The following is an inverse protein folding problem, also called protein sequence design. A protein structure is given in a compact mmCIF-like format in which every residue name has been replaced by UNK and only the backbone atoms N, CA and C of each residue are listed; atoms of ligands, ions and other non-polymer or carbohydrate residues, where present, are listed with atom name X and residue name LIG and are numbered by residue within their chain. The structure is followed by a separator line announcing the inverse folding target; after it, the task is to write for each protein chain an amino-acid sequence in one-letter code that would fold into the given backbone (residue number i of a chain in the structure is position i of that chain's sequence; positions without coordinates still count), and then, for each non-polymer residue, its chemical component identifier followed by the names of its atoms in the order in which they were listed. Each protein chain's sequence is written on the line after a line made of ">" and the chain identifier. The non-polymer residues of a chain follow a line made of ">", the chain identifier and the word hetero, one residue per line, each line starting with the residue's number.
data_IF_717261428741
#
_entry.id   IF_717261428741
#
_cell.length_a   1.000
_cell.length_b   1.000
_cell.length_c   1.000
_cell.angle_alpha   90.00
_cell.angle_beta   90.00
_cell.angle_gamma   90.00
#
_symmetry.space_group_name_H-M   'P 1'
#
loop_
_entity.id
_entity.type
_entity.pdbx_description
1 polymer ?
#
# COMPACT_ATOMS: atom_id res chain seq x y z
N UNK A 1 -26.23 19.63 -30.18
CA UNK A 1 -26.24 19.79 -28.58
C UNK A 1 -26.14 18.79 -27.88
N UNK A 2 -24.71 18.07 -27.40
CA UNK A 2 -25.35 17.04 -26.45
C UNK A 2 -24.71 17.55 -24.98
N UNK A 3 -26.04 16.98 -24.68
CA UNK A 3 -25.99 16.85 -22.99
C UNK A 3 -24.48 16.37 -22.25
N UNK A 4 -23.81 17.08 -21.57
CA UNK A 4 -22.87 16.47 -21.28
C UNK A 4 -23.58 16.29 -19.99
N UNK A 5 -23.62 15.21 -19.75
CA UNK A 5 -23.79 13.80 -18.35
C UNK A 5 -23.29 14.95 -17.10
N UNK A 6 -23.91 15.86 -16.31
CA UNK A 6 -23.21 16.22 -15.13
C UNK A 6 -22.56 14.87 -14.10
N UNK A 7 -21.76 14.25 -13.98
CA UNK A 7 -21.03 13.60 -13.40
C UNK A 7 -20.76 13.98 -12.10
N UNK A 8 -22.12 14.70 -11.25
CA UNK A 8 -21.76 15.17 -9.89
C UNK A 8 -21.99 13.75 -8.84
N UNK A 9 -20.59 13.92 -8.13
CA UNK A 9 -20.38 13.29 -7.24
C UNK A 9 -21.33 13.10 -6.07
N UNK A 10 -21.75 11.85 -5.95
CA UNK A 10 -23.29 11.53 -5.28
C UNK A 10 -23.08 10.21 -3.98
N UNK A 11 -22.77 11.09 -2.79
CA UNK A 11 -22.70 10.59 -1.29
C UNK A 11 -24.23 9.99 -0.73
N UNK A 12 -24.30 8.69 0.00
CA UNK A 12 -25.31 8.26 1.00
C UNK A 12 -24.54 8.31 2.06
N UNK A 13 -25.45 8.68 3.18
CA UNK A 13 -25.15 8.71 4.28
C UNK A 13 -26.15 7.63 4.86
N UNK A 14 -26.05 7.00 5.76
CA UNK A 14 -26.49 5.48 6.19
C UNK A 14 -26.26 5.79 7.48
N UNK A 15 -26.89 5.99 8.47
CA UNK A 15 -26.98 6.20 9.86
C UNK A 15 -28.31 6.65 10.22
N UNK A 16 -28.79 6.03 11.54
CA UNK A 16 -30.10 5.78 12.02
C UNK A 16 -30.61 7.24 12.59
N UNK A 17 -29.09 7.62 13.18
CA UNK A 17 -29.34 9.25 13.81
C UNK A 17 -29.38 10.04 13.00
N UNK A 18 -30.63 10.86 12.55
CA UNK A 18 -30.89 11.90 11.32
C UNK A 18 -30.01 12.77 11.84
N UNK A 19 -29.38 13.84 12.66
CA UNK A 19 -28.91 14.88 12.65
C UNK A 19 -27.23 14.51 12.58
N UNK A 20 -26.86 12.91 12.29
CA UNK A 20 -25.86 12.37 11.78
C UNK A 20 -25.56 12.22 10.32
N UNK A 21 -26.89 12.30 10.10
CA UNK A 21 -26.85 12.05 8.41
C UNK A 21 -27.15 13.55 7.88
N UNK A 22 -27.86 14.26 8.42
CA UNK A 22 -27.77 15.75 8.55
C UNK A 22 -26.66 16.50 8.08
N UNK A 23 -25.88 16.25 9.30
CA UNK A 23 -24.59 17.01 9.63
C UNK A 23 -23.07 16.01 8.07
N UNK A 24 -23.29 14.96 7.48
CA UNK A 24 -22.63 14.38 6.86
C UNK A 24 -22.91 15.01 5.27
N UNK A 25 -24.23 15.58 5.45
CA UNK A 25 -25.07 15.68 4.26
C UNK A 25 -24.75 17.14 4.17
N UNK A 26 -24.75 18.24 5.29
CA UNK A 26 -24.22 19.33 4.78
C UNK A 26 -22.67 19.63 5.00
N UNK A 27 -21.65 19.17 5.32
CA UNK A 27 -20.41 18.61 5.14
C UNK A 27 -20.38 18.53 3.24
N UNK A 28 -20.97 17.48 2.96
CA UNK A 28 -20.66 17.07 2.03
C UNK A 28 -21.54 17.93 0.28
N UNK A 29 -22.31 18.74 0.89
CA UNK A 29 -22.70 19.94 -0.18
C UNK A 29 -22.18 21.13 -0.22
N UNK A 30 -21.35 21.47 1.07
CA UNK A 30 -20.18 22.24 0.99
C UNK A 30 -18.86 21.90 0.04
N UNK A 31 -18.44 20.82 0.06
CA UNK A 31 -17.59 19.78 -0.72
C UNK A 31 -18.00 20.03 -2.30
N UNK A 32 -19.54 19.93 -2.25
CA UNK A 32 -19.77 19.61 -4.20
C UNK A 32 -20.68 18.31 -4.61
N UNK A 33 -20.77 17.51 -3.69
CA UNK A 33 -21.75 16.06 -3.57
C UNK A 33 -23.13 16.26 -4.26
N UNK A 34 -23.55 15.95 -4.73
CA UNK A 34 -24.99 15.67 -4.99
C UNK A 34 -25.54 14.66 -3.24
N UNK A 35 -25.63 14.66 -2.11
CA UNK A 35 -26.12 14.29 -1.17
C UNK A 35 -27.36 13.56 -0.72
N UNK A 36 -27.52 12.35 -0.30
CA UNK A 36 -28.69 11.65 0.10
C UNK A 36 -28.54 11.17 1.74
N UNK A 37 -29.41 10.97 2.23
CA UNK A 37 -29.60 9.91 3.52
C UNK A 37 -31.01 8.92 3.67
N UNK A 38 -30.54 7.99 4.52
CA UNK A 38 -31.32 6.95 4.74
C UNK A 38 -31.01 6.49 6.16
N UNK A 39 -31.79 6.72 6.97
CA UNK A 39 -32.17 6.12 7.73
C UNK A 39 -32.32 4.88 8.01
N UNK A 40 -33.56 4.23 7.21
CA UNK A 40 -33.70 2.74 7.97
C UNK A 40 -32.96 1.61 6.53
N UNK A 41 -32.02 1.40 6.67
CA UNK A 41 -31.26 0.25 6.21
C UNK A 41 -31.60 -1.04 5.90
N UNK A 42 -33.25 -0.96 5.79
CA UNK A 42 -33.31 -2.28 5.04
C UNK A 42 -33.67 -2.08 3.22
N UNK A 43 -33.82 -0.38 3.39
CA UNK A 43 -34.33 0.44 2.12
C UNK A 43 -32.72 0.61 1.38
N UNK A 44 -31.54 0.18 1.90
CA UNK A 44 -30.44 -0.12 1.42
C UNK A 44 -30.26 -0.47 -0.30
N UNK A 45 -30.84 -1.27 -0.64
CA UNK A 45 -30.68 -1.85 -1.91
C UNK A 45 -31.43 -1.41 -2.94
N UNK A 46 -32.58 -0.60 -2.48
CA UNK A 46 -33.60 0.21 -3.24
C UNK A 46 -33.12 1.61 -3.54
N UNK A 47 -32.12 1.82 -1.90
CA UNK A 47 -31.90 3.20 -2.47
C UNK A 47 -30.68 3.24 -3.31
N UNK A 48 -29.38 2.26 -3.12
CA UNK A 48 -28.56 1.94 -4.13
C UNK A 48 -28.61 1.91 -5.35
N UNK A 49 -29.70 1.62 -5.95
CA UNK A 49 -30.49 1.49 -7.29
C UNK A 49 -31.24 2.45 -7.58
N UNK A 50 -31.28 3.34 -7.10
CA UNK A 50 -32.18 4.49 -7.56
C UNK A 50 -31.23 5.96 -7.36
N UNK A 51 -30.64 5.82 -6.50
CA UNK A 51 -29.46 7.19 -6.21
C UNK A 51 -27.97 7.18 -7.19
N UNK A 52 -27.62 5.95 -7.08
CA UNK A 52 -26.31 4.81 -7.51
C UNK A 52 -25.34 5.97 -7.31
N UNK A 53 -25.23 6.04 -5.81
CA UNK A 53 -23.93 6.95 -4.66
C UNK A 53 -22.46 6.36 -5.46
N UNK A 54 -21.90 7.48 -5.67
CA UNK A 54 -19.91 7.44 -5.63
C UNK A 54 -19.39 7.11 -4.38
N UNK A 55 -19.94 7.76 -3.17
CA UNK A 55 -19.48 7.59 -1.31
C UNK A 55 -20.56 7.03 -0.84
N UNK A 56 -20.89 6.45 0.24
CA UNK A 56 -21.40 5.89 1.22
C UNK A 56 -20.49 6.02 2.50
N UNK A 57 -21.26 6.74 3.16
CA UNK A 57 -20.98 7.07 4.58
C UNK A 57 -22.09 6.02 5.63
N UNK A 58 -21.45 5.02 6.06
CA UNK A 58 -22.55 4.10 6.54
C UNK A 58 -21.71 3.82 8.19
N UNK A 59 -22.75 3.80 9.35
CA UNK A 59 -22.62 3.17 10.19
C UNK A 59 -22.49 2.17 10.64
N UNK A 60 -21.82 1.68 11.40
CA UNK A 60 -21.43 0.69 12.11
C UNK A 60 -23.03 -0.03 12.49
N UNK A 61 -23.19 0.53 13.72
CA UNK A 61 -24.42 0.81 14.98
C UNK A 61 -26.06 0.94 14.31
N UNK A 62 -26.58 0.26 13.86
CA UNK A 62 -28.24 0.92 13.83
C UNK A 62 -29.33 -0.19 14.20
N UNK A 63 -30.18 -0.32 14.88
CA UNK A 63 -30.90 -0.91 15.45
C UNK A 63 -31.92 -2.20 14.77
N UNK A 64 -31.88 -1.81 13.55
CA UNK A 64 -32.61 -3.00 12.27
C UNK A 64 -31.19 -3.73 11.50
N UNK A 65 -30.48 -2.88 11.29
CA UNK A 65 -28.84 -3.88 10.88
C UNK A 65 -27.79 -3.83 11.35
N UNK A 66 -26.98 -4.78 11.61
CA UNK A 66 -25.20 -4.53 11.77
C UNK A 66 -24.92 -4.10 10.51
N UNK A 67 -23.95 -3.17 10.56
CA UNK A 67 -22.90 -2.39 9.55
C UNK A 67 -21.96 -3.70 9.27
N UNK A 68 -21.69 -4.83 9.30
CA UNK A 68 -21.12 -6.30 8.99
C UNK A 68 -22.52 -6.82 7.62
N UNK A 69 -23.28 -6.99 8.19
CA UNK A 69 -24.56 -7.47 7.26
C UNK A 69 -24.52 -6.35 6.52
N UNK A 70 -24.80 -5.50 6.49
CA UNK A 70 -24.94 -4.13 4.94
C UNK A 70 -23.39 -4.72 4.78
N UNK A 71 -22.32 -4.43 5.39
CA UNK A 71 -21.10 -4.48 3.94
C UNK A 71 -20.93 -6.01 3.01
N UNK A 72 -21.93 -6.70 3.43
CA UNK A 72 -21.49 -8.19 2.88
C UNK A 72 -23.20 -7.92 1.77
N UNK A 73 -23.70 -7.15 2.15
CA UNK A 73 -25.41 -6.89 1.33
C UNK A 73 -24.70 -5.83 0.21
N UNK A 74 -24.14 -5.26 0.22
CA UNK A 74 -22.82 -4.31 -0.46
C UNK A 74 -22.12 -5.08 -1.55
N UNK A 75 -21.21 -5.85 -0.72
CA UNK A 75 -20.44 -7.15 -1.70
C UNK A 75 -20.91 -7.96 -2.47
N UNK A 76 -22.27 -8.37 -2.34
CA UNK A 76 -22.93 -9.41 -2.73
C UNK A 76 -23.23 -8.14 -4.26
N UNK A 77 -24.22 -6.89 -4.02
CA UNK A 77 -24.63 -5.95 -4.83
C UNK A 77 -23.32 -5.15 -5.95
N UNK A 78 -21.90 -6.34 -5.87
CA UNK A 78 -20.71 -5.61 -6.59
C UNK A 78 -20.37 -3.90 -6.35
N UNK A 79 -21.24 -3.19 -5.28
CA UNK A 79 -20.88 -1.83 -4.86
C UNK A 79 -19.32 -1.21 -5.19
N UNK A 80 -19.57 -0.34 -6.22
CA UNK A 80 -18.39 -0.14 -6.43
C UNK A 80 -17.85 2.00 -5.65
N UNK A 81 -19.29 2.04 -5.21
CA UNK A 81 -19.21 3.74 -4.32
C UNK A 81 -17.72 3.35 -3.66
N UNK A 82 -16.89 4.20 -2.83
CA UNK A 82 -16.43 4.67 -2.24
C UNK A 82 -16.84 4.51 -0.88
N UNK A 83 -16.76 3.28 0.10
CA UNK A 83 -17.43 3.39 1.80
C UNK A 83 -16.61 3.91 2.59
N UNK A 84 -16.69 5.07 3.23
CA UNK A 84 -15.97 5.64 4.88
C UNK A 84 -17.04 5.15 6.07
N UNK A 85 -16.48 4.14 7.16
CA UNK A 85 -17.33 3.65 8.25
C UNK A 85 -17.45 4.92 8.72
N UNK A 86 -18.64 5.08 9.85
CA UNK A 86 -18.43 5.75 10.47
C UNK A 86 -19.37 5.02 11.77
N UNK A 87 -18.84 5.13 13.14
CA UNK A 87 -19.30 4.46 13.90
C UNK A 87 -18.72 4.93 15.60
N UNK A 88 -19.74 4.95 16.87
CA UNK A 88 -19.51 4.87 18.17
C UNK A 88 -18.60 4.10 18.50
N UNK A 89 -18.48 2.68 17.69
CA UNK A 89 -17.94 1.90 18.61
C UNK A 89 -16.45 2.20 18.95
N UNK A 90 -15.85 1.22 19.51
CA UNK A 90 -14.27 1.06 19.78
C UNK A 90 -13.07 0.88 18.44
N UNK A 91 -12.43 1.60 18.84
CA UNK A 91 -11.56 2.11 17.45
C UNK A 91 -10.65 0.33 16.86
N UNK A 92 -11.09 -0.31 17.65
CA UNK A 92 -10.25 -1.95 17.24
C UNK A 92 -11.57 -2.46 16.66
N UNK A 93 -12.55 -2.50 17.18
CA UNK A 93 -13.95 -2.85 16.05
C UNK A 93 -14.18 -2.22 14.82
N UNK A 94 -13.86 -0.77 15.07
CA UNK A 94 -14.07 -0.12 13.57
C UNK A 94 -12.84 -0.30 12.46
N UNK A 95 -11.91 -0.89 13.30
CA UNK A 95 -11.19 -1.54 12.10
C UNK A 95 -10.79 -2.39 11.95
N UNK A 96 -11.84 -3.55 12.45
CA UNK A 96 -12.26 -4.61 12.07
C UNK A 96 -13.16 -4.76 10.85
N UNK A 97 -14.34 -3.94 10.84
CA UNK A 97 -15.43 -4.05 10.27
C UNK A 97 -14.83 -3.24 8.33
N UNK A 98 -13.88 -2.56 8.83
CA UNK A 98 -12.76 -1.86 7.75
C UNK A 98 -12.24 -3.63 6.61
N UNK A 99 -11.32 -3.97 7.65
CA UNK A 99 -10.87 -4.90 6.97
C UNK A 99 -11.76 -5.96 6.43
N UNK A 100 -12.71 -6.14 7.12
CA UNK A 100 -14.12 -7.06 6.25
C UNK A 100 -14.21 -6.37 5.30
N UNK A 101 -14.36 -4.93 4.96
CA UNK A 101 -15.03 -4.43 4.09
C UNK A 101 -13.93 -4.73 2.76
N UNK A 102 -12.60 -4.68 3.10
CA UNK A 102 -11.49 -5.00 2.09
C UNK A 102 -11.43 -6.00 2.07
N UNK A 103 -11.58 -7.30 2.53
CA UNK A 103 -11.36 -8.52 2.34
C UNK A 103 -12.84 -8.91 1.38
N UNK A 104 -13.73 -8.21 1.21
CA UNK A 104 -14.86 -8.70 0.29
C UNK A 104 -15.03 -7.79 -1.10
N UNK A 105 -13.92 -7.34 -1.20
CA UNK A 105 -13.48 -6.48 -1.97
C UNK A 105 -14.55 -5.15 -2.18
N UNK A 106 -14.59 -4.44 -1.03
CA UNK A 106 -15.05 -2.96 -1.41
C UNK A 106 -13.84 -2.16 -1.06
N UNK A 107 -14.24 -1.61 -1.78
CA UNK A 107 -13.46 0.19 -1.65
C UNK A 107 -13.71 0.60 -0.60
N UNK A 108 -12.77 0.45 0.55
CA UNK A 108 -13.06 1.12 1.66
C UNK A 108 -11.91 2.64 1.70
N UNK A 109 -12.53 3.52 1.96
CA UNK A 109 -12.37 5.15 1.90
C UNK A 109 -11.91 5.20 3.68
N UNK A 110 -12.09 4.76 4.23
CA UNK A 110 -11.59 4.91 5.60
C UNK A 110 -12.45 4.68 6.64
N UNK A 111 -12.16 5.23 8.10
CA UNK A 111 -13.20 5.27 8.94
C UNK A 111 -12.93 6.18 10.03
N UNK A 112 -14.07 6.75 10.92
CA UNK A 112 -13.97 7.60 11.72
C UNK A 112 -15.18 7.53 12.64
N UNK A 113 -14.14 7.66 13.80
CA UNK A 113 -15.45 7.47 15.02
C UNK A 113 -16.11 8.66 15.53
N UNK A 114 -17.70 8.42 15.91
CA UNK A 114 -18.31 9.04 16.18
C UNK A 114 -17.73 9.88 17.96
N UNK A 115 -17.48 11.08 18.37
CA UNK A 115 -17.96 12.12 17.72
C UNK A 115 -18.07 12.71 16.20
N UNK A 116 -18.32 12.84 15.24
CA UNK A 116 -17.64 13.41 13.82
C UNK A 116 -17.07 14.71 14.03
N UNK A 117 -15.37 13.98 13.77
CA UNK A 117 -14.42 15.65 13.45
C UNK A 117 -14.95 15.99 11.96
N UNK A 118 -15.20 17.15 11.59
CA UNK A 118 -16.04 17.82 10.16
C UNK A 118 -14.54 17.40 9.39
N UNK A 119 -13.63 18.54 9.90
CA UNK A 119 -12.37 18.25 9.27
C UNK A 119 -11.85 16.96 8.76
N UNK A 120 -11.85 15.36 9.83
CA UNK A 120 -11.51 14.08 8.90
C UNK A 120 -12.25 13.84 8.13
N UNK A 121 -13.56 14.26 8.37
CA UNK A 121 -14.59 13.96 7.07
C UNK A 121 -14.28 14.24 6.00
N UNK A 122 -14.49 16.15 5.96
CA UNK A 122 -13.55 16.78 4.73
C UNK A 122 -12.67 16.14 3.94
N UNK A 123 -11.15 15.97 4.58
CA UNK A 123 -9.96 15.14 4.26
C UNK A 123 -10.20 13.56 3.41
N UNK A 124 -11.21 12.71 4.08
CA UNK A 124 -11.62 11.48 3.76
C UNK A 124 -12.51 11.85 2.39
N UNK A 125 -13.55 12.62 2.34
CA UNK A 125 -13.86 12.65 1.27
C UNK A 125 -13.37 13.87 0.18
N UNK A 126 -12.74 14.37 0.29
CA UNK A 126 -11.41 15.14 -0.53
C UNK A 126 -10.78 14.07 -1.33
N UNK A 127 -10.17 12.80 -0.43
CA UNK A 127 -10.16 11.59 -1.07
C UNK A 127 -10.75 10.96 -2.23
N UNK A 128 -11.69 10.71 -1.64
CA UNK A 128 -12.87 10.26 -2.28
C UNK A 128 -12.84 11.15 -4.37
N UNK A 129 -13.05 12.25 -3.91
CA UNK A 129 -13.21 12.70 -5.39
C UNK A 129 -12.04 12.90 -6.51
N UNK A 130 -11.26 12.86 -5.79
CA UNK A 130 -9.78 12.84 -6.46
C UNK A 130 -9.53 11.59 -7.12
N UNK A 131 -10.25 10.36 -6.59
CA UNK A 131 -9.99 9.27 -6.94
C UNK A 131 -11.11 8.82 -8.60
N UNK A 132 -11.99 9.78 -8.00
CA UNK A 132 -13.16 9.43 -9.21
C UNK A 132 -12.45 10.84 -10.52
N UNK A 133 -12.21 11.70 -10.40
CA UNK A 133 -11.08 12.20 -11.74
C UNK A 133 -10.95 11.25 -12.43
N UNK A 134 -11.02 10.19 -12.81
CA UNK A 134 -11.09 8.70 -13.59
C UNK A 134 -9.92 8.80 -14.30
N UNK A 135 -9.02 8.20 -14.06
CA UNK A 135 -8.78 7.03 -14.76
C UNK A 135 -8.98 6.30 -15.24
N UNK A 136 -8.83 6.29 -16.98
CA UNK A 136 -10.02 4.71 -17.37
C UNK A 136 -9.00 3.59 -17.84
N UNK A 137 -9.20 2.74 -18.07
CA UNK A 137 -8.89 1.41 -18.78
C UNK A 137 -7.49 1.95 -19.74
N UNK A 138 -8.01 2.57 -21.10
CA UNK A 138 -8.03 3.43 -21.93
C UNK A 138 -6.76 4.39 -21.80
N UNK A 139 -6.84 5.18 -20.74
CA UNK A 139 -5.29 6.06 -20.49
C UNK A 139 -4.30 5.61 -19.62
N UNK A 140 -5.20 4.58 -18.86
CA UNK A 140 -3.33 3.44 -18.50
C UNK A 140 -2.80 2.36 -19.54
N UNK A 141 -3.87 2.15 -20.32
CA UNK A 141 -3.22 1.19 -21.81
C UNK A 141 -2.49 2.34 -22.26
N UNK A 142 -3.02 3.40 -22.77
CA UNK A 142 -1.97 4.46 -23.36
C UNK A 142 -0.74 5.19 -22.59
N UNK A 143 -0.84 5.10 -21.50
CA UNK A 143 -0.15 5.75 -20.51
C UNK A 143 1.25 4.67 -20.31
N UNK A 144 1.19 3.40 -20.86
CA UNK A 144 1.72 2.49 -21.00
C UNK A 144 2.61 2.03 -21.97
N UNK A 145 1.98 2.15 -23.30
CA UNK A 145 2.47 2.73 -24.35
C UNK A 145 3.22 3.51 -24.74
N UNK A 146 3.15 4.92 -24.19
CA UNK A 146 3.94 5.73 -24.51
C UNK A 146 4.95 5.99 -23.25
N UNK A 147 5.07 5.17 -22.47
CA UNK A 147 5.86 5.41 -21.15
C UNK A 147 5.66 6.71 -20.32
N UNK A 148 4.20 7.00 -19.92
CA UNK A 148 4.19 8.03 -18.73
C UNK A 148 4.70 7.59 -17.31
N UNK A 149 5.02 6.46 -17.35
CA UNK A 149 4.95 5.80 -15.94
C UNK A 149 7.13 6.23 -15.35
N UNK A 150 7.00 6.29 -14.42
CA UNK A 150 8.52 6.23 -13.63
C UNK A 150 8.50 5.63 -12.37
N UNK A 151 10.09 5.77 -11.89
CA UNK A 151 10.67 4.70 -11.24
C UNK A 151 11.04 5.83 -9.75
N UNK A 152 10.11 5.61 -8.59
CA UNK A 152 10.48 6.58 -8.07
C UNK A 152 11.59 5.58 -6.29
N UNK A 153 12.48 5.85 -6.12
CA UNK A 153 13.07 5.24 -5.04
C UNK A 153 12.97 5.03 -3.63
N UNK A 154 12.71 4.81 -2.43
CA UNK A 154 12.69 5.00 -1.35
C UNK A 154 13.78 4.15 -0.89
N UNK A 155 14.52 5.26 -0.11
CA UNK A 155 15.80 4.59 0.74
C UNK A 155 15.22 3.53 1.95
N UNK A 156 16.12 2.40 2.11
CA UNK A 156 16.29 1.37 2.99
C UNK A 156 17.79 1.80 3.90
N UNK A 157 17.36 1.73 5.23
CA UNK A 157 18.67 1.57 5.79
C UNK A 157 19.20 0.63 6.30
N UNK A 158 20.22 -0.09 6.81
CA UNK A 158 20.42 -0.95 7.28
C UNK A 158 21.03 -0.53 8.71
N UNK A 159 20.18 -1.48 9.96
CA UNK A 159 20.72 -0.98 11.40
C UNK A 159 21.82 -2.03 12.22
N UNK A 160 22.42 -2.70 10.77
CA UNK A 160 23.62 -3.69 11.56
C UNK A 160 24.81 -2.97 11.87
N UNK A 161 25.75 -3.63 12.72
CA UNK A 161 27.25 -3.63 12.69
C UNK A 161 27.15 -1.96 13.36
N UNK A 162 26.43 -1.15 13.65
CA UNK A 162 26.99 0.35 14.02
C UNK A 162 27.13 1.17 13.48
N UNK A 163 27.03 0.89 12.16
CA UNK A 163 27.12 2.09 10.72
C UNK A 163 25.58 1.95 10.22
N UNK A 164 25.05 2.67 10.11
CA UNK A 164 23.75 3.31 9.30
C UNK A 164 24.13 3.43 8.14
N UNK A 165 23.92 3.53 7.28
CA UNK A 165 23.94 2.92 5.97
C UNK A 165 22.86 2.93 5.10
N UNK A 166 22.42 3.64 3.63
CA UNK A 166 21.52 2.95 3.11
C UNK A 166 22.29 1.55 1.82
N UNK A 167 21.56 0.65 2.20
CA UNK A 167 21.87 -0.62 1.72
C UNK A 167 21.13 -0.85 0.24
N UNK A 168 20.17 -0.20 0.11
CA UNK A 168 18.69 -0.61 -1.04
C UNK A 168 17.85 0.44 -0.78
N UNK A 169 16.82 0.02 -1.69
CA UNK A 169 15.41 1.14 -2.09
C UNK A 169 14.86 0.58 -2.19
N UNK A 170 13.52 0.81 -2.30
CA UNK A 170 12.14 0.25 -2.74
C UNK A 170 12.12 1.00 -4.02
N UNK A 171 11.54 0.48 -5.11
CA UNK A 171 10.85 0.58 -6.36
C UNK A 171 9.34 1.09 -6.73
N UNK A 172 9.18 2.37 -6.19
CA UNK A 172 8.01 2.35 -6.55
C UNK A 172 7.11 2.83 -7.45
N UNK A 173 6.76 2.78 -8.19
CA UNK A 173 5.87 2.95 -9.64
C UNK A 173 5.28 4.67 -9.62
N UNK A 174 5.10 5.35 -10.37
CA UNK A 174 4.33 6.63 -10.06
C UNK A 174 4.16 6.82 -11.63
N UNK A 175 2.71 6.99 -12.00
CA UNK A 175 2.35 7.37 -13.43
C UNK A 175 2.19 9.27 -13.62
N UNK A 176 3.10 9.79 -14.55
CA UNK A 176 2.97 11.56 -14.78
C UNK A 176 2.45 11.43 -15.91
N UNK A 177 1.05 11.85 -15.22
CA UNK A 177 -0.04 12.09 -16.40
C UNK A 177 -0.37 13.65 -16.74
N UNK A 178 -0.17 13.45 -17.95
CA UNK A 178 -0.35 14.94 -18.62
C UNK A 178 -1.29 15.93 -17.85
N UNK A 179 -2.37 15.74 -17.78
CA UNK A 179 -3.04 16.83 -17.28
C UNK A 179 -3.19 16.53 -15.45
N UNK A 180 -3.67 15.35 -15.13
CA UNK A 180 -3.51 14.97 -13.27
C UNK A 180 -2.70 15.24 -12.87
N UNK A 181 -0.92 15.26 -13.11
CA UNK A 181 -0.04 15.29 -12.45
C UNK A 181 0.41 14.28 -12.11
N UNK A 182 1.01 13.86 -11.00
CA UNK A 182 1.69 12.40 -10.94
C UNK A 182 0.53 12.13 -9.63
N UNK A 183 0.25 10.40 -10.06
CA UNK A 183 -0.90 9.87 -9.75
C UNK A 183 0.00 8.56 -9.09
N UNK A 184 -0.48 7.85 -7.79
CA UNK A 184 -0.24 7.03 -6.56
C UNK A 184 -0.77 5.60 -7.17
N UNK A 185 -0.07 4.77 -6.68
CA UNK A 185 -0.46 3.41 -7.41
C UNK A 185 -1.44 3.07 -6.88
N UNK A 186 -1.57 3.76 -5.59
CA UNK A 186 -3.49 3.18 -5.04
C UNK A 186 -4.62 3.32 -6.02
N UNK A 187 -4.16 4.33 -7.23
CA UNK A 187 -5.28 4.55 -7.68
C UNK A 187 -5.62 3.84 -9.08
N UNK A 188 -3.97 3.38 -9.47
CA UNK A 188 -4.09 2.77 -11.05
C UNK A 188 -3.89 1.70 -10.90
N UNK A 189 -2.89 0.85 -9.55
CA UNK A 189 -2.75 -0.29 -9.40
C UNK A 189 -4.05 -1.46 -9.38
N UNK A 190 -5.18 -1.13 -8.98
CA UNK A 190 -6.30 -2.05 -8.76
C UNK A 190 -6.82 -1.96 -10.03
N UNK A 191 -7.02 -0.96 -11.26
CA UNK A 191 -7.51 -0.70 -12.34
C UNK A 191 -6.65 -1.64 -13.41
N UNK A 192 -5.35 -1.65 -13.24
CA UNK A 192 -4.01 -2.74 -13.82
C UNK A 192 -5.03 -3.45 -13.53
N UNK A 193 -4.91 -4.00 -12.54
CA UNK A 193 -5.20 -5.63 -11.87
C UNK A 193 -6.58 -5.99 -12.40
N UNK A 194 -7.92 -5.39 -12.68
CA UNK A 194 -8.72 -5.85 -12.52
C UNK A 194 -9.33 -5.57 -14.45
N UNK A 195 -8.28 -5.09 -15.31
CA UNK A 195 -8.47 -5.07 -16.58
C UNK A 195 -7.24 -5.95 -17.26
N UNK A 196 -6.33 -6.66 -16.65
CA UNK A 196 -5.29 -7.69 -16.98
C UNK A 196 -3.86 -6.60 -17.75
N UNK A 197 -3.97 -5.19 -17.48
CA UNK A 197 -2.96 -4.17 -17.85
C UNK A 197 -1.76 -4.18 -16.46
N UNK A 198 -2.03 -5.36 -15.68
CA UNK A 198 -0.51 -5.60 -14.46
C UNK A 198 0.32 -6.15 -14.96
N UNK A 199 0.24 -6.94 -15.82
CA UNK A 199 1.78 -7.61 -16.22
C UNK A 199 2.54 -6.37 -17.14
N UNK A 200 1.51 -5.84 -18.34
CA UNK A 200 2.64 -5.15 -19.19
C UNK A 200 3.10 -3.64 -18.49
N UNK A 201 2.49 -3.61 -17.40
CA UNK A 201 2.71 -2.36 -16.25
C UNK A 201 4.30 -2.84 -15.65
N UNK A 202 3.90 -4.09 -15.29
CA UNK A 202 5.16 -4.94 -14.23
C UNK A 202 6.67 -4.65 -15.09
N UNK A 203 6.31 -5.67 -16.38
CA UNK A 203 7.39 -5.87 -17.18
C UNK A 203 8.22 -4.17 -17.45
N UNK A 204 7.40 -2.95 -17.74
CA UNK A 204 7.68 -1.36 -17.91
C UNK A 204 9.08 -1.02 -16.37
N UNK A 205 7.91 -1.44 -15.37
CA UNK A 205 8.93 -0.79 -14.28
C UNK A 205 10.29 -1.88 -13.85
N UNK A 206 9.86 -3.26 -14.20
CA UNK A 206 11.14 -3.80 -14.27
C UNK A 206 12.20 -3.53 -15.13
N UNK A 207 12.03 -3.09 -16.22
CA UNK A 207 13.10 -2.50 -17.56
C UNK A 207 13.82 -1.49 -16.67
N UNK A 208 12.47 -0.68 -16.37
CA UNK A 208 13.71 0.58 -15.66
C UNK A 208 14.34 0.21 -14.30
N UNK A 209 13.99 -1.10 -13.26
CA UNK A 209 14.85 -1.33 -12.36
C UNK A 209 16.20 -1.39 -13.01
N UNK A 210 15.78 -2.38 -13.66
CA UNK A 210 17.03 -3.24 -14.30
C UNK A 210 18.20 -2.45 -14.84
N UNK A 211 17.58 -1.15 -15.32
CA UNK A 211 18.49 -0.04 -16.34
C UNK A 211 19.15 0.40 -15.06
N UNK A 212 18.47 0.93 -14.26
CA UNK A 212 19.22 1.85 -13.12
C UNK A 212 20.00 0.92 -12.26
N UNK A 213 19.63 -0.64 -11.69
CA UNK A 213 20.41 -0.89 -11.24
C UNK A 213 21.85 -0.96 -12.00
N UNK A 214 21.85 -1.39 -13.17
CA UNK A 214 23.04 -1.21 -13.92
C UNK A 214 23.83 0.01 -14.11
N UNK A 215 23.13 0.53 -13.89
CA UNK A 215 23.95 2.39 -13.37
C UNK A 215 24.22 2.49 -12.36
N UNK A 216 23.96 2.07 -11.24
CA UNK A 216 24.48 2.03 -10.15
C UNK A 216 25.99 0.76 -9.56
N UNK A 217 25.34 0.14 -10.61
CA UNK A 217 26.82 -0.92 -10.17
C UNK A 217 27.50 -0.36 -11.00
N UNK A 218 27.76 0.28 -12.47
CA UNK A 218 28.57 0.95 -12.96
C UNK A 218 29.21 2.36 -12.28
N UNK A 219 28.60 2.84 -11.09
CA UNK A 219 29.04 3.47 -10.78
C UNK A 219 29.79 3.74 -9.41
N UNK A 220 29.53 2.26 -8.96
CA UNK A 220 30.47 1.47 -7.58
C UNK A 220 29.73 1.66 -6.41
N UNK A 221 27.83 2.08 -6.72
CA UNK A 221 27.05 2.13 -5.86
C UNK A 221 25.93 0.89 -5.81
N UNK A 222 26.48 -0.37 -5.67
CA UNK A 222 25.50 -1.53 -6.04
C UNK A 222 24.45 -1.77 -4.67
N UNK A 223 23.02 -0.76 -4.77
CA UNK A 223 22.16 -1.40 -4.32
C UNK A 223 21.60 -2.27 -4.47
N UNK A 224 20.84 -2.66 -2.77
CA UNK A 224 19.63 -3.90 -3.39
C UNK A 224 18.51 -2.65 -3.82
N UNK A 225 17.99 -3.75 -4.35
CA UNK A 225 15.95 -3.12 -4.91
C UNK A 225 15.42 -3.89 -4.68
N UNK A 226 14.23 -3.48 -4.19
CA UNK A 226 12.94 -3.91 -3.84
C UNK A 226 11.68 -3.70 -4.55
N UNK A 227 10.83 -4.72 -5.38
CA UNK A 227 10.07 -4.63 -6.17
C UNK A 227 9.01 -5.06 -5.68
N UNK A 228 7.63 -4.37 -5.99
CA UNK A 228 6.36 -5.21 -5.68
C UNK A 228 5.92 -5.97 -6.60
N UNK A 229 5.09 -7.21 -6.77
CA UNK A 229 5.07 -8.05 -7.68
C UNK A 229 3.32 -8.38 -7.06
N UNK A 230 2.33 -7.71 -7.78
CA UNK A 230 0.94 -8.19 -7.92
C UNK A 230 0.82 -9.84 -7.28
N UNK A 231 -0.14 -10.32 -6.78
CA UNK A 231 -0.60 -11.27 -6.24
C UNK A 231 -1.30 -12.12 -7.47
N UNK A 232 -2.06 -11.52 -8.72
CA UNK A 232 -2.30 -12.13 -9.84
C UNK A 232 -1.16 -12.66 -10.97
N UNK A 233 -0.35 -11.85 -10.70
CA UNK A 233 1.25 -12.44 -11.14
C UNK A 233 1.95 -13.41 -10.91
N UNK A 234 1.38 -14.26 -9.26
CA UNK A 234 1.90 -15.31 -8.97
C UNK A 234 1.22 -16.62 -9.56
N UNK A 235 0.96 -16.48 -10.27
CA UNK A 235 -0.31 -17.56 -11.01
C UNK A 235 0.90 -18.01 -12.36
N UNK A 236 1.60 -16.89 -13.05
CA UNK A 236 2.18 -17.00 -14.29
C UNK A 236 3.70 -18.08 -13.70
N UNK A 237 3.74 -18.68 -13.73
CA UNK A 237 5.27 -20.13 -13.59
C UNK A 237 5.84 -19.53 -14.44
N UNK A 238 6.31 -18.68 -15.65
CA UNK A 238 7.12 -17.90 -16.60
C UNK A 238 7.66 -16.76 -15.68
N UNK A 239 7.32 -16.06 -15.10
CA UNK A 239 7.62 -14.49 -14.36
C UNK A 239 9.11 -14.58 -13.67
N UNK A 240 8.94 -15.74 -12.86
CA UNK A 240 10.89 -15.48 -12.13
C UNK A 240 11.98 -15.91 -13.62
N UNK A 241 11.45 -16.69 -14.67
CA UNK A 241 12.48 -17.08 -15.86
C UNK A 241 12.65 -15.48 -16.73
N UNK A 242 11.42 -14.90 -16.85
CA UNK A 242 11.39 -13.28 -17.49
C UNK A 242 12.21 -12.41 -16.62
N UNK A 243 12.08 -12.53 -15.83
CA UNK A 243 12.89 -11.39 -14.53
C UNK A 243 14.01 -11.70 -15.00
N UNK A 244 14.81 -13.04 -14.54
CA UNK A 244 15.96 -13.60 -14.89
C UNK A 244 16.64 -12.89 -16.16
N UNK A 245 16.15 -13.50 -16.94
CA UNK A 245 16.61 -12.99 -18.25
C UNK A 245 16.68 -11.38 -18.13
N UNK A 246 15.59 -10.85 -17.65
CA UNK A 246 15.68 -9.30 -17.97
C UNK A 246 16.88 -8.90 -17.31
N UNK A 247 17.40 -8.83 -16.04
CA UNK A 247 18.65 -9.04 -15.25
C UNK A 247 19.66 -9.18 -15.90
N UNK A 248 20.06 -10.73 -16.42
CA UNK A 248 20.98 -11.15 -17.03
C UNK A 248 21.60 -10.14 -18.64
N UNK A 249 20.73 -9.91 -19.28
CA UNK A 249 20.44 -8.66 -20.19
C UNK A 249 21.22 -7.49 -20.18
N UNK A 250 20.95 -7.08 -18.76
CA UNK A 250 21.57 -5.97 -17.98
C UNK A 250 23.09 -6.34 -17.54
N UNK A 251 23.55 -7.42 -17.34
CA UNK A 251 24.34 -8.00 -16.69
C UNK A 251 24.40 -7.30 -14.71
N UNK A 252 23.07 -7.39 -14.10
CA UNK A 252 22.84 -7.30 -13.19
C UNK A 252 22.74 -8.04 -12.27
N UNK A 253 23.43 -8.67 -11.33
CA UNK A 253 23.48 -9.53 -10.37
C UNK A 253 21.85 -9.66 -9.50
N UNK A 254 20.98 -10.75 -9.78
CA UNK A 254 19.43 -10.85 -9.33
C UNK A 254 19.62 -11.17 -7.99
N UNK A 255 20.94 -11.73 -6.67
CA UNK A 255 20.95 -11.64 -5.54
C UNK A 255 20.65 -9.98 -5.06
N UNK A 256 20.83 -8.81 -5.50
CA UNK A 256 20.48 -7.93 -5.51
C UNK A 256 18.96 -7.55 -5.57
N UNK A 257 17.90 -8.12 -6.27
CA UNK A 257 16.84 -7.99 -6.66
C UNK A 257 15.82 -8.45 -5.58
N UNK A 258 15.07 -7.87 -4.69
CA UNK A 258 14.26 -8.65 -3.76
C UNK A 258 12.89 -8.19 -4.62
N UNK A 259 11.56 -9.40 -4.20
CA UNK A 259 10.70 -9.48 -4.87
C UNK A 259 9.72 -9.52 -3.46
N UNK A 260 9.00 -8.30 -3.31
CA UNK A 260 8.02 -7.75 -2.41
C UNK A 260 6.47 -8.31 -3.04
N UNK A 261 6.20 -9.16 -2.33
CA UNK A 261 4.72 -9.58 -2.04
C UNK A 261 4.03 -9.61 -0.97
N UNK A 262 2.30 -9.22 -1.28
CA UNK A 262 1.93 -8.67 0.11
C UNK A 262 1.54 -9.86 0.73
N UNK A 263 1.19 -9.83 2.65
CA UNK A 263 0.77 -10.78 3.10
C UNK A 263 -0.50 -11.29 2.47
N UNK A 264 -1.76 -10.55 2.11
CA UNK A 264 -2.91 -11.94 1.58
C UNK A 264 -2.95 -12.31 0.23
N UNK A 265 -1.67 -11.53 -0.61
CA UNK A 265 -1.19 -12.35 -1.94
C UNK A 265 -0.53 -13.58 -1.92
N UNK A 266 0.62 -13.45 -0.69
CA UNK A 266 0.63 -14.56 -0.64
C UNK A 266 0.11 -16.27 0.09
N UNK A 267 -0.64 -15.92 0.99
CA UNK A 267 -1.36 -16.36 1.56
C UNK A 267 -2.99 -16.85 0.75
N UNK A 268 -3.62 -16.21 -0.35
CA UNK A 268 -4.94 -16.75 -0.68
C UNK A 268 -4.68 -17.99 -1.84
N UNK A 269 -3.32 -18.28 -2.12
CA UNK A 269 -3.24 -19.61 -3.00
C UNK A 269 -1.74 -20.18 -2.92
N UNK A 270 -1.76 -20.62 -1.35
CA UNK A 270 -0.11 -20.92 -1.20
C UNK A 270 -0.10 -21.40 -2.07
N UNK A 271 -0.83 -22.68 -2.38
CA UNK A 271 -0.31 -24.04 -3.22
C UNK A 271 0.21 -23.59 -4.47
N UNK A 272 -0.66 -22.55 -5.00
CA UNK A 272 0.03 -22.24 -6.61
C UNK A 272 1.13 -21.25 -6.55
N UNK A 273 1.27 -20.39 -5.12
CA UNK A 273 2.11 -19.14 -5.11
C UNK A 273 3.44 -19.96 -5.01
N UNK A 274 3.06 -20.76 -4.10
CA UNK A 274 4.71 -21.69 -3.53
C UNK A 274 5.57 -22.13 -4.77
N UNK A 275 4.94 -22.97 -5.79
CA UNK A 275 5.92 -22.88 -7.27
C UNK A 275 6.53 -21.68 -7.86
N UNK A 276 6.06 -20.97 -7.81
CA UNK A 276 6.48 -19.75 -8.70
C UNK A 276 7.58 -18.57 -7.40
N UNK A 277 7.47 -18.83 -6.16
CA UNK A 277 7.91 -18.25 -5.07
C UNK A 277 9.37 -19.31 -5.06
N UNK A 278 9.13 -20.46 -5.18
CA UNK A 278 10.51 -21.26 -4.90
C UNK A 278 11.00 -21.24 -5.88
N UNK A 279 10.97 -20.87 -7.63
CA UNK A 279 11.00 -20.31 -8.72
C UNK A 279 12.25 -19.56 -8.26
N UNK A 280 11.85 -18.35 -7.98
CA UNK A 280 12.20 -17.38 -7.84
C UNK A 280 13.97 -17.17 -6.42
N UNK A 281 13.35 -17.98 -5.88
CA UNK A 281 14.94 -18.42 -4.33
C UNK A 281 15.53 -19.01 -5.17
N UNK A 282 15.03 -20.14 -6.26
CA UNK A 282 15.82 -20.59 -6.87
C UNK A 282 16.60 -19.95 -7.67
N UNK A 283 16.36 -19.02 -8.61
CA UNK A 283 17.22 -18.46 -9.79
C UNK A 283 17.84 -16.97 -8.90
N UNK A 284 17.92 -17.42 -7.19
CA UNK A 284 18.66 -16.31 -6.45
C UNK A 284 18.40 -15.43 -6.46
N UNK A 285 16.90 -14.73 -6.30
CA UNK A 285 16.38 -13.54 -5.84
C UNK A 285 16.18 -13.80 -4.52
N UNK A 286 15.66 -12.47 -3.59
CA UNK A 286 15.44 -12.65 -2.32
C UNK A 286 13.70 -12.41 -2.18
N UNK A 287 13.11 -12.79 -1.54
CA UNK A 287 12.07 -12.64 -1.29
C UNK A 287 11.23 -11.83 -0.32
N UNK A 288 10.54 -10.85 0.05
CA UNK A 288 10.21 -10.35 0.91
C UNK A 288 8.53 -10.73 1.23
N UNK A 289 7.93 -10.48 2.10
CA UNK A 289 6.91 -10.71 2.62
C UNK A 289 6.65 -9.09 3.36
N UNK A 290 5.03 -8.49 2.37
CA UNK A 290 4.54 -6.93 2.58
C UNK A 290 3.61 -6.97 3.65
N UNK A 291 3.35 -5.76 3.85
CA UNK A 291 2.18 -5.77 5.30
C UNK A 291 1.96 -6.70 6.33
N UNK A 292 3.09 -7.33 6.77
CA UNK A 292 3.12 -8.06 7.45
C UNK A 292 2.29 -8.08 9.10
N UNK A 293 1.05 -8.76 9.04
CA UNK A 293 0.66 -8.16 10.66
C UNK A 293 -0.79 -7.41 10.69
N UNK A 294 -0.97 -7.11 8.96
CA UNK A 294 -2.07 -6.64 9.20
C UNK A 294 -3.46 -7.85 8.67
N UNK A 295 -2.98 -8.95 8.23
CA UNK A 295 -3.72 -9.70 7.86
C UNK A 295 -4.10 -11.17 8.75
N UNK A 296 -4.31 -12.09 8.16
CA UNK A 296 -4.87 -13.87 8.96
C UNK A 296 -3.38 -14.65 8.12
N UNK A 297 -2.43 -14.48 8.65
CA UNK A 297 -1.47 -15.18 8.50
C UNK A 297 -1.10 -16.72 9.11
N UNK A 298 -1.70 -17.77 8.66
CA UNK A 298 -1.16 -18.69 9.21
C UNK A 298 0.29 -19.04 9.27
N UNK A 299 0.72 -19.28 10.74
CA UNK A 299 2.46 -19.21 10.74
C UNK A 299 2.92 -20.74 10.36
N UNK A 300 2.41 -21.65 10.00
CA UNK A 300 2.48 -22.98 9.38
C UNK A 300 2.83 -22.74 7.99
N UNK A 301 1.97 -21.75 7.25
CA UNK A 301 1.65 -21.15 5.52
C UNK A 301 3.25 -20.64 5.58
N UNK A 302 3.17 -19.15 6.57
CA UNK A 302 4.83 -18.73 6.62
C UNK A 302 6.21 -19.48 6.23
N UNK A 303 6.14 -20.35 7.52
CA UNK A 303 7.13 -21.61 7.44
C UNK A 303 7.21 -22.23 6.24
N UNK A 304 6.48 -22.24 5.30
CA UNK A 304 6.50 -23.32 4.45
C UNK A 304 6.85 -22.75 2.95
N UNK A 305 6.35 -21.16 3.04
CA UNK A 305 7.09 -20.21 1.72
C UNK A 305 8.18 -19.90 2.24
N UNK A 306 9.14 -19.59 1.11
CA UNK A 306 10.45 -19.40 0.78
C UNK A 306 11.24 -18.16 1.00
N UNK A 307 10.23 -17.17 2.09
CA UNK A 307 10.83 -16.10 2.11
C UNK A 307 11.82 -16.05 2.53
N UNK A 308 12.42 -15.06 2.51
CA UNK A 308 13.96 -14.32 3.14
C UNK A 308 13.79 -13.25 4.03
N UNK A 309 12.68 -12.17 3.94
CA UNK A 309 12.55 -11.09 4.65
C UNK A 309 11.13 -11.18 5.22
N UNK A 310 10.93 -10.46 6.03
CA UNK A 310 9.37 -9.78 6.87
C UNK A 310 9.35 -7.96 6.95
N UNK A 311 8.70 -7.40 6.32
CA UNK A 311 8.47 -6.40 6.24
C UNK A 311 7.32 -5.83 7.62
N UNK A 312 7.61 -5.21 8.67
CA UNK A 312 6.63 -4.74 9.64
C UNK A 312 5.85 -3.46 9.30
N UNK A 313 4.78 -3.68 8.93
CA UNK A 313 3.21 -2.35 8.44
C UNK A 313 3.66 -1.47 9.36
N UNK A 314 3.62 -0.17 8.33
CA UNK A 314 3.71 0.96 8.80
C UNK A 314 2.88 1.70 9.76
N UNK A 315 1.61 0.75 9.67
CA UNK A 315 0.73 1.59 10.49
C UNK A 315 1.16 0.78 12.27
N UNK A 316 1.74 -0.02 12.20
CA UNK A 316 2.43 -0.28 13.45
C UNK A 316 3.49 0.15 14.02
N UNK A 317 4.49 0.98 12.91
CA UNK A 317 5.88 1.63 13.10
C UNK A 317 5.38 2.75 13.77
N UNK A 318 4.18 3.49 12.69
CA UNK A 318 3.38 4.93 12.85
C UNK A 318 3.34 5.04 14.54
N UNK A 319 2.52 3.75 15.13
CA UNK A 319 1.83 4.18 16.63
C UNK A 319 3.25 3.59 17.68
N UNK A 320 4.13 3.17 17.41
CA UNK A 320 5.11 2.77 18.61
C UNK A 320 5.40 3.53 19.64
N UNK A 321 5.54 5.13 19.21
CA UNK A 321 5.34 6.00 20.37
C UNK A 321 4.35 5.91 21.26
N UNK A 322 2.89 5.97 20.85
CA UNK A 322 1.69 5.86 21.26
C UNK A 322 0.75 4.37 21.57
N UNK A 323 1.51 3.66 21.62
CA UNK A 323 0.12 2.51 21.43
C UNK A 323 1.70 1.26 21.81
N UNK A 324 0.89 0.49 23.23
CA UNK A 324 1.40 -0.72 23.64
C UNK A 324 1.45 -1.85 22.66
N UNK A 325 -0.15 -2.05 22.50
CA UNK A 325 -0.39 -2.90 21.41
C UNK A 325 0.31 -3.04 20.05
N UNK A 326 0.67 -1.66 19.50
CA UNK A 326 1.90 -2.17 18.27
C UNK A 326 3.36 -2.04 18.54
N UNK A 327 3.52 -1.54 19.81
CA UNK A 327 5.03 -2.22 20.47
C UNK A 327 5.19 -3.84 20.60
N UNK A 328 4.04 -4.71 21.03
CA UNK A 328 3.77 -5.66 21.06
C UNK A 328 4.49 -6.75 19.89
N UNK A 329 2.93 -5.92 18.92
CA UNK A 329 2.80 -6.91 17.86
C UNK A 329 4.25 -6.61 17.10
N UNK A 330 4.54 -5.09 16.63
CA UNK A 330 6.02 -4.98 16.52
C UNK A 330 7.65 -6.06 17.05
N UNK A 331 7.15 -6.35 17.87
CA UNK A 331 8.61 -7.08 18.93
C UNK A 331 8.02 -8.22 18.55
N UNK A 332 6.60 -8.96 18.35
CA UNK A 332 6.53 -10.04 18.11
C UNK A 332 6.57 -10.74 16.36
N UNK A 333 6.53 -9.74 15.55
CA UNK A 333 6.92 -9.79 14.45
C UNK A 333 8.74 -10.03 14.16
N UNK A 334 9.32 -9.07 15.18
CA UNK A 334 10.38 -9.32 14.74
C UNK A 334 10.91 -10.74 15.83
N UNK A 335 10.49 -10.90 16.61
CA UNK A 335 10.63 -12.27 16.99
C UNK A 335 11.10 -13.86 16.46
N UNK A 336 9.25 -13.57 15.79
CA UNK A 336 9.20 -14.47 15.26
C UNK A 336 10.10 -14.80 13.77
N UNK A 337 10.47 -13.46 13.08
CA UNK A 337 11.33 -13.40 11.98
C UNK A 337 12.47 -13.96 12.04
N UNK A 338 13.27 -13.80 13.48
CA UNK A 338 14.86 -13.73 13.79
C UNK A 338 14.45 -15.54 14.34
N UNK A 339 13.25 -16.12 15.17
CA UNK A 339 13.08 -18.03 15.40
C UNK A 339 12.99 -18.42 13.38
N UNK A 340 12.55 -17.97 12.46
CA UNK A 340 12.52 -18.01 11.17
C UNK A 340 14.04 -17.96 10.60
N UNK A 341 14.69 -17.18 10.86
CA UNK A 341 16.18 -16.94 10.47
C UNK A 341 15.38 -16.37 9.01
N UNK A 342 14.69 -15.06 9.42
CA UNK A 342 14.12 -14.29 8.33
C UNK A 342 14.94 -12.75 8.61
N UNK A 343 15.02 -11.81 7.62
CA UNK A 343 15.68 -10.67 8.10
C UNK A 343 14.25 -9.71 8.12
N UNK A 344 14.42 -8.71 8.48
CA UNK A 344 12.98 -7.73 9.12
C UNK A 344 13.51 -6.69 8.70
N UNK A 345 12.55 -5.73 7.78
CA UNK A 345 12.22 -4.19 7.57
C UNK A 345 11.12 -3.70 8.26
N UNK A 346 11.33 -2.56 8.81
CA UNK A 346 9.96 -1.90 9.15
C UNK A 346 10.11 -0.68 8.08
N UNK A 347 8.69 -0.50 8.25
CA UNK A 347 8.04 0.50 7.32
C UNK A 347 7.68 1.91 8.21
N UNK A 348 7.49 3.01 7.26
CA UNK A 348 6.72 3.96 8.31
C UNK A 348 7.68 4.64 9.16
N UNK A 349 9.07 4.97 9.38
CA UNK A 349 9.85 5.38 10.38
C UNK A 349 9.85 6.66 10.10
N UNK A 350 9.31 7.49 11.12
CA UNK A 350 9.19 9.23 10.92
C UNK A 350 10.10 9.63 11.50
N UNK A 351 9.77 9.10 13.00
CA UNK A 351 10.79 9.72 14.26
C UNK A 351 11.95 8.82 14.83
N UNK A 352 12.51 9.44 14.98
CA UNK A 352 14.46 8.92 15.77
C UNK A 352 13.39 8.22 17.82
N UNK A 353 12.58 8.50 17.86
CA UNK A 353 12.32 7.48 19.13
C UNK A 353 11.41 6.29 17.99
N UNK A 354 10.68 6.30 17.22
CA UNK A 354 10.22 4.95 16.79
C UNK A 354 11.29 4.11 16.02
N UNK A 355 12.76 4.75 15.78
CA UNK A 355 14.16 4.06 14.80
C UNK A 355 14.58 3.71 16.46
N UNK A 356 15.07 4.03 17.36
CA UNK A 356 15.69 4.09 18.79
C UNK A 356 14.67 2.88 19.43
N UNK A 357 13.74 2.27 19.37
CA UNK A 357 12.73 1.02 19.48
C UNK A 357 13.37 0.06 18.78
N UNK A 358 13.45 0.39 17.13
CA UNK A 358 13.27 -0.37 16.40
C UNK A 358 15.13 -0.84 16.58
N UNK A 359 15.52 -0.29 16.85
CA UNK A 359 17.25 -0.91 17.26
C UNK A 359 16.94 -2.04 18.44
N UNK A 360 16.76 -0.99 19.73
CA UNK A 360 16.10 -2.47 20.40
C UNK A 360 16.04 -3.90 20.47
N UNK A 361 14.52 -4.02 19.40
CA UNK A 361 14.19 -5.05 18.53
C UNK A 361 14.78 -5.77 17.61
N UNK A 362 16.52 -5.20 17.07
CA UNK A 362 17.50 -5.58 16.31
C UNK A 362 16.29 -5.92 15.42
N UNK A 363 15.94 -4.93 14.52
CA UNK A 363 15.31 -4.93 13.19
C UNK A 363 16.75 -4.72 12.04
N UNK A 364 16.67 -5.73 11.13
CA UNK A 364 18.06 -5.21 9.98
C UNK A 364 17.83 -3.93 9.51
N UNK A 365 16.80 -3.63 8.91
CA UNK A 365 16.77 -2.71 7.70
C UNK A 365 15.36 -1.54 8.79
N UNK A 366 15.17 -0.51 7.77
CA UNK A 366 14.25 0.51 8.05
C UNK A 366 14.20 1.36 7.52
N UNK A 367 12.81 1.68 7.41
CA UNK A 367 12.29 2.67 5.99
C UNK A 367 10.97 3.25 6.05
N UNK A 368 11.27 4.60 6.13
CA UNK A 368 10.38 5.52 5.88
C UNK A 368 10.73 7.30 5.62
N UNK A 369 10.16 7.89 6.06
CA UNK A 369 10.03 9.63 5.76
C UNK A 369 11.66 10.22 7.10
N UNK A 370 11.72 9.42 8.03
CA UNK A 370 13.02 9.43 8.72
C UNK A 370 14.55 9.40 7.76
N UNK A 371 14.31 8.32 7.38
CA UNK A 371 14.99 8.21 6.12
C UNK A 371 15.21 8.85 4.85
N UNK A 372 14.13 8.64 4.38
CA UNK A 372 13.86 9.55 3.18
C UNK A 372 12.57 9.58 2.48
N UNK A 373 11.78 10.08 1.78
CA UNK A 373 11.23 10.29 1.20
C UNK A 373 11.25 9.85 -0.29
N UNK A 374 10.50 8.83 -1.22
CA UNK A 374 10.18 8.08 -2.50
C UNK A 374 10.95 9.33 -2.91
N UNK A 375 12.01 9.47 -4.09
CA UNK A 375 12.46 10.60 -4.92
C UNK A 375 13.02 9.70 -6.07
N UNK A 376 13.36 10.77 -7.15
CA UNK A 376 14.23 10.33 -8.26
C UNK A 376 15.51 9.51 -8.39
N UNK A 377 16.36 8.49 -9.09
CA UNK A 377 17.15 8.31 -8.80
C UNK A 377 18.40 9.06 -9.09
N UNK A 378 18.39 9.85 -9.56
CA UNK A 378 18.95 11.42 -9.41
C UNK A 378 19.82 11.97 -8.28
N UNK A 379 18.30 12.09 -7.62
CA UNK A 379 18.32 12.70 -6.28
C UNK A 379 18.66 11.68 -4.88
N UNK A 380 18.54 10.37 -5.60
CA UNK A 380 18.84 9.33 -4.39
C UNK A 380 20.27 9.64 -4.30
N UNK A 381 21.39 8.77 -5.61
CA UNK A 381 22.80 9.51 -5.66
C UNK A 381 23.34 11.04 -5.53
N UNK A 382 22.57 11.90 -5.35
CA UNK A 382 23.03 13.21 -4.85
C UNK A 382 22.76 12.83 -2.78
N UNK A 383 21.62 12.54 -2.36
CA UNK A 383 21.64 12.30 -1.19
C UNK A 383 22.99 11.20 -0.69
N UNK A 384 22.96 9.88 -1.14
CA UNK A 384 23.90 8.93 -0.77
C UNK A 384 25.75 9.68 -0.55
N UNK A 385 25.84 10.63 -1.93
CA UNK A 385 26.82 11.18 -1.59
C UNK A 385 27.46 12.41 -0.59
N UNK A 386 26.59 12.87 -0.50
CA UNK A 386 26.28 13.70 0.73
C UNK A 386 26.53 13.13 2.24
N UNK A 387 26.22 11.88 1.86
CA UNK A 387 26.08 11.06 3.56
C UNK A 387 27.53 10.30 3.63
N UNK A 388 27.96 10.37 2.66
CA UNK A 388 29.33 9.54 2.39
C UNK A 388 30.49 10.46 2.92
N UNK A 389 30.20 11.52 2.46
CA UNK A 389 31.32 13.12 2.84
C UNK A 389 31.07 13.38 3.98
N UNK A 390 29.88 13.24 4.77
CA UNK A 390 29.85 13.73 6.07
C UNK A 390 30.36 12.44 7.27
N UNK A 391 30.59 11.51 6.98
CA UNK A 391 31.16 10.51 7.66
C UNK A 391 32.84 10.33 7.65
N UNK A 392 33.29 10.90 6.50
CA UNK A 392 34.84 11.25 6.46
C UNK A 392 35.28 11.92 7.06
N UNK A 393 34.36 13.81 7.17
CA UNK A 393 34.31 14.63 8.10
C UNK A 393 34.33 14.39 9.91
N UNK A 394 33.93 13.04 9.66
CA UNK A 394 33.79 12.97 11.20
C UNK A 394 34.58 12.28 11.93
N UNK A 395 35.43 11.46 10.98
CA UNK A 395 36.63 10.90 11.44
C UNK A 395 37.93 11.11 11.66
N UNK A 396 37.79 12.61 10.76
CA UNK A 396 39.33 13.47 10.75
C UNK A 396 39.21 14.21 12.10
N UNK A 397 38.38 14.82 12.95
CA UNK A 397 38.62 15.42 13.71
C UNK A 397 39.02 14.42 15.86
N UNK A 398 39.37 13.08 15.78
CA UNK A 398 39.93 12.95 16.53
C UNK A 398 41.12 12.31 16.22
N UNK A 399 42.36 12.73 15.49
CA UNK A 399 43.77 12.47 15.57
C UNK A 399 44.30 13.62 16.95
#
# INVERSE_FOLDING_TARGET
>A
MAETENNSDRLLAVDDEQDICDLVADVSYGMGFVAATLSDPTMLSAKMRSFDPTVIVLDLQMPSADGVTLLRQLSDMKCQAAILLLSGVDARTLATAERLGKEQGLRMLGRLQKPVDVSALEALLGTARKVDAGVSADDLRRAIAVNEFFVAYQPKMCLKEGRERITGVEALVRWQHPRLGTIPPMEFIPLAERTGLIAPLTDLVLRDVARQMRIWAAAGVPLNVAVNVSSILLDDLGLPDRIAALLDAQGVDRTKLTVEVTETAAMANACKSMDVLARFRLKGFDLSIDDFGTGYSSLVQLFRLPFSEIKIDKSFTLEIETSEEARVIARSIADLARNLNLKVCAEGVETPEALAYLRELRVDTVQGYLIGKPMRAVDLETALRRMETSDDGSAAAVG
#
